data_IF_005365896481
#
_entry.id   IF_005365896481
#
_cell.length_a   1.000
_cell.length_b   1.000
_cell.length_c   1.000
_cell.angle_alpha   90.00
_cell.angle_beta   90.00
_cell.angle_gamma   90.00
#
_symmetry.space_group_name_H-M   'P 1'
#
loop_
_entity.id
_entity.type
_entity.pdbx_description
1 polymer ?
#
# COMPACT_ATOMS: atom_id res chain seq x y z
N UNK A 1 -13.99 4.33 -1.05
CA UNK A 1 -13.53 2.99 -1.61
C UNK A 1 -13.85 2.53 -2.97
N UNK A 2 -13.02 1.98 -3.70
CA UNK A 2 -13.08 1.96 -4.99
C UNK A 2 -13.20 0.35 -5.35
N UNK A 3 -14.31 0.58 -6.26
CA UNK A 3 -14.59 -1.40 -6.64
C UNK A 3 -13.49 -1.53 -7.90
N UNK A 4 -13.37 -3.04 -8.02
CA UNK A 4 -12.40 -3.33 -8.99
C UNK A 4 -12.56 -4.87 -9.65
N UNK A 5 -13.34 -4.95 -10.37
CA UNK A 5 -14.18 -6.04 -10.61
C UNK A 5 -14.77 -6.87 -9.84
N UNK A 6 -14.34 -7.63 -8.75
CA UNK A 6 -14.83 -8.31 -7.73
C UNK A 6 -14.48 -8.29 -6.57
N UNK A 7 -13.01 -7.03 -6.72
CA UNK A 7 -12.43 -6.19 -5.54
C UNK A 7 -12.72 -5.13 -4.98
N UNK A 8 -12.30 -4.62 -3.91
CA UNK A 8 -12.65 -3.10 -2.74
C UNK A 8 -11.59 -3.15 -2.56
N UNK A 9 -10.98 -1.76 -2.56
CA UNK A 9 -9.88 -1.19 -2.32
C UNK A 9 -10.26 -0.18 -1.25
N UNK A 10 -10.04 0.23 -0.40
CA UNK A 10 -10.00 0.75 0.79
C UNK A 10 -9.00 2.18 1.28
N UNK A 11 -9.53 3.15 1.03
CA UNK A 11 -8.57 4.54 1.52
C UNK A 11 -8.03 3.79 3.18
N UNK A 12 -7.43 5.08 3.23
CA UNK A 12 -6.73 4.68 4.67
C UNK A 12 -7.58 4.77 5.53
N UNK A 13 -8.53 6.12 5.32
CA UNK A 13 -9.70 6.54 6.15
C UNK A 13 -10.90 5.59 6.43
N UNK A 14 -10.84 4.84 4.98
CA UNK A 14 -12.45 3.49 5.18
C UNK A 14 -11.72 2.51 5.94
N UNK A 15 -10.15 2.30 5.79
CA UNK A 15 -9.88 0.62 5.88
C UNK A 15 -9.73 1.08 7.79
N UNK A 16 -9.30 2.19 8.43
CA UNK A 16 -9.84 2.42 9.80
C UNK A 16 -11.13 2.41 10.29
N UNK A 17 -11.82 2.78 9.44
CA UNK A 17 -13.25 2.76 10.31
C UNK A 17 -14.42 1.30 10.00
N UNK A 18 -13.29 0.59 9.40
CA UNK A 18 -14.33 -0.82 8.65
C UNK A 18 -13.96 -1.77 9.82
N UNK A 19 -14.90 -2.48 10.04
CA UNK A 19 -15.35 -3.38 11.59
C UNK A 19 -14.91 -4.63 10.93
N UNK A 20 -14.87 -4.72 9.93
CA UNK A 20 -14.72 -6.22 9.59
C UNK A 20 -14.33 -6.74 8.05
N UNK A 21 -13.98 -7.32 7.56
CA UNK A 21 -13.67 -7.93 6.29
C UNK A 21 -14.69 -8.09 4.73
N UNK A 22 -14.97 -7.62 4.29
CA UNK A 22 -15.99 -7.71 3.21
C UNK A 22 -16.22 -9.59 2.80
N UNK A 23 -17.18 -9.89 3.13
CA UNK A 23 -17.42 -10.95 3.12
C UNK A 23 -16.69 -11.82 1.69
N UNK A 24 -16.91 -11.12 0.14
CA UNK A 24 -16.17 -11.84 -0.81
C UNK A 24 -15.32 -11.03 -1.45
N UNK A 25 -14.67 -11.53 -2.50
CA UNK A 25 -13.85 -10.62 -3.56
C UNK A 25 -12.86 -10.58 -2.59
N UNK A 26 -11.75 -9.61 -3.66
CA UNK A 26 -10.06 -9.11 -3.02
C UNK A 26 -10.28 -8.10 -2.34
N UNK A 27 -9.94 -8.03 -1.52
CA UNK A 27 -9.85 -6.69 -0.61
C UNK A 27 -8.57 -6.12 -0.14
N UNK A 28 -8.76 -4.72 -0.53
CA UNK A 28 -6.92 -4.28 -0.74
C UNK A 28 -7.20 -2.82 -0.01
N UNK A 29 -5.88 -2.40 0.90
CA UNK A 29 -6.37 -1.23 1.29
C UNK A 29 -4.72 -0.21 1.15
N UNK A 30 -4.53 1.10 1.17
CA UNK A 30 -3.62 2.08 0.93
C UNK A 30 -3.37 2.44 2.59
N UNK A 31 -2.29 2.42 2.85
CA UNK A 31 -1.64 2.22 3.86
C UNK A 31 -0.60 3.57 3.59
N UNK A 32 -0.61 4.04 4.87
CA UNK A 32 0.64 4.98 5.19
C UNK A 32 1.33 5.26 6.28
N UNK A 33 0.84 4.09 7.18
CA UNK A 33 1.34 4.09 8.31
C UNK A 33 1.43 2.92 9.06
N UNK A 34 1.91 2.59 10.10
CA UNK A 34 2.14 1.50 11.03
C UNK A 34 0.91 1.09 11.23
N UNK A 35 0.18 1.87 11.92
CA UNK A 35 -1.43 1.23 12.63
C UNK A 35 -2.01 1.03 11.70
N UNK A 36 -2.09 1.91 10.05
CA UNK A 36 -3.07 1.49 9.42
C UNK A 36 -2.73 -0.03 8.69
N UNK A 37 -1.38 -0.28 8.35
CA UNK A 37 -0.78 -1.55 8.35
C UNK A 37 -1.28 -2.58 8.87
N UNK A 38 -0.94 -2.89 10.19
CA UNK A 38 -1.38 -3.46 11.13
C UNK A 38 -3.23 -3.54 11.49
N UNK A 39 -3.80 -2.33 10.66
CA UNK A 39 -5.34 -2.55 10.98
C UNK A 39 -5.99 -3.42 9.32
N UNK A 40 -4.81 -3.45 8.41
CA UNK A 40 -5.36 -4.21 7.35
C UNK A 40 -4.90 -5.40 7.47
N UNK A 41 -3.82 -6.04 8.32
CA UNK A 41 -3.86 -7.62 8.55
C UNK A 41 -4.52 -7.74 9.44
N UNK A 42 -5.17 -7.25 10.29
CA UNK A 42 -6.05 -7.65 11.48
C UNK A 42 -6.94 -8.02 10.94
N UNK A 43 -7.29 -7.35 9.69
CA UNK A 43 -8.39 -7.36 8.70
C UNK A 43 -8.01 -9.08 8.13
N UNK A 44 -7.09 -9.30 7.93
CA UNK A 44 -6.77 -10.58 6.80
C UNK A 44 -6.96 -9.71 4.99
N UNK A 45 -7.24 -8.65 5.01
CA UNK A 45 -6.85 -8.25 3.81
C UNK A 45 -5.61 -8.93 2.83
N UNK A 46 -6.15 -9.04 1.34
CA UNK A 46 -5.41 -10.02 0.52
C UNK A 46 -4.20 -9.16 0.11
N UNK A 47 -4.22 -7.89 0.40
CA UNK A 47 -2.48 -7.00 0.49
C UNK A 47 -3.36 -5.57 0.07
N UNK A 48 -1.93 -4.92 0.88
CA UNK A 48 -2.17 -3.72 1.13
C UNK A 48 -1.23 -2.84 0.27
N UNK A 49 -1.11 -1.56 0.07
CA UNK A 49 -0.26 -0.57 -1.11
C UNK A 49 0.19 0.49 0.36
N UNK A 50 1.81 0.31 0.02
CA UNK A 50 2.23 1.27 1.43
C UNK A 50 3.28 2.29 0.54
N UNK A 51 2.99 3.61 1.51
CA UNK A 51 3.54 4.49 0.46
C UNK A 51 3.16 6.12 1.33
N UNK A 52 3.35 7.23 0.61
CA UNK A 52 4.39 7.42 -0.43
C UNK A 52 5.44 7.18 -0.09
N UNK A 53 6.26 6.24 -0.61
CA UNK A 53 7.65 5.98 0.11
C UNK A 53 8.50 7.26 -0.65
N UNK A 54 8.23 8.02 -2.30
CA UNK A 54 8.73 9.09 -2.63
C UNK A 54 7.59 9.81 -2.92
N UNK A 55 8.31 11.74 -2.94
CA UNK A 55 7.07 12.52 -3.46
C UNK A 55 6.88 12.41 -5.26
N UNK A 56 5.08 12.60 -5.00
CA UNK A 56 4.83 12.40 -6.53
C UNK A 56 4.28 13.86 -6.84
N UNK A 57 4.13 13.68 -8.12
CA UNK A 57 3.65 15.25 -8.53
C UNK A 57 2.35 15.43 -8.16
N UNK A 58 1.71 14.94 -7.82
CA UNK A 58 0.35 15.29 -7.42
C UNK A 58 -0.02 15.29 -5.67
N UNK A 59 1.21 15.21 -4.92
CA UNK A 59 1.38 15.02 -3.76
C UNK A 59 2.27 15.60 -2.83
N UNK A 60 2.86 17.08 -3.77
CA UNK A 60 4.01 17.58 -3.20
C UNK A 60 3.95 18.07 -2.09
N UNK A 61 5.00 18.03 -1.23
CA UNK A 61 5.55 18.27 0.13
C UNK A 61 4.82 17.39 0.98
N UNK A 62 4.43 16.41 0.74
CA UNK A 62 3.75 15.37 1.71
C UNK A 62 4.25 14.54 2.37
N UNK A 63 4.88 14.49 3.51
CA UNK A 63 5.33 13.50 4.35
C UNK A 63 5.57 11.75 3.49
N UNK A 64 6.69 11.88 3.35
CA UNK A 64 7.46 10.30 2.28
C UNK A 64 7.85 9.37 3.38
N UNK A 65 7.64 8.16 3.07
CA UNK A 65 8.15 7.12 3.98
C UNK A 65 9.71 6.93 3.58
N UNK A 66 10.12 7.26 2.57
CA UNK A 66 11.77 6.27 1.91
C UNK A 66 11.66 5.18 2.03
N UNK A 67 12.47 4.44 1.24
CA UNK A 67 12.72 2.79 1.56
C UNK A 67 13.24 2.18 2.51
N UNK A 68 13.82 3.21 3.79
CA UNK A 68 14.21 2.96 4.93
C UNK A 68 13.06 2.82 6.06
N UNK A 69 12.09 4.15 5.69
CA UNK A 69 10.36 4.07 6.71
C UNK A 69 9.62 2.73 6.16
N UNK A 70 9.95 2.55 4.51
CA UNK A 70 8.86 1.27 4.35
C UNK A 70 9.48 0.17 4.84
N UNK A 71 10.60 -0.40 4.93
CA UNK A 71 10.99 -1.16 5.17
C UNK A 71 10.59 -1.44 7.16
N UNK A 72 10.79 -0.44 7.49
CA UNK A 72 10.50 -0.70 9.05
C UNK A 72 8.91 -0.85 9.15
N UNK A 73 8.08 -0.54 8.34
CA UNK A 73 6.70 -0.74 8.60
C UNK A 73 6.11 -1.68 8.02
N UNK A 74 6.95 -2.22 6.35
CA UNK A 74 6.86 -3.36 5.74
C UNK A 74 7.05 -4.93 6.95
N UNK A 75 8.11 -4.51 7.55
CA UNK A 75 8.65 -5.82 8.23
C UNK A 75 7.67 -6.69 8.89
N UNK A 76 7.94 -7.80 8.86
CA UNK A 76 6.78 -8.96 9.30
C UNK A 76 5.35 -9.21 9.06
N UNK A 77 4.61 -8.38 7.94
CA UNK A 77 4.13 -8.01 7.33
C UNK A 77 3.42 -9.54 7.13
N UNK A 78 1.90 -9.65 7.73
CA UNK A 78 1.61 -10.96 7.32
C UNK A 78 0.71 -11.00 6.09
N UNK A 79 0.82 -10.03 5.25
CA UNK A 79 -0.04 -10.05 3.98
C UNK A 79 1.19 -9.30 2.93
N UNK A 80 0.88 -9.60 1.68
CA UNK A 80 1.40 -8.52 0.83
C UNK A 80 1.51 -7.48 0.55
N UNK A 81 2.58 -6.77 0.36
CA UNK A 81 2.51 -5.03 1.17
C UNK A 81 3.51 -4.79 -0.73
N UNK A 82 2.61 -3.95 -1.22
CA UNK A 82 3.33 -3.25 -2.68
C UNK A 82 3.40 -1.86 -2.12
N UNK A 83 4.92 -1.47 -2.77
CA UNK A 83 5.29 0.15 -2.50
C UNK A 83 4.64 0.89 -3.83
N UNK A 84 3.95 2.14 -3.45
CA UNK A 84 3.13 3.33 -4.19
C UNK A 84 4.41 4.54 -3.76
N UNK A 85 4.22 5.16 -4.92
CA UNK A 85 4.58 6.64 -5.41
C UNK A 85 5.71 7.27 -5.39
N UNK A 86 5.80 7.92 -6.74
CA UNK A 86 6.81 8.33 -7.21
C UNK A 86 8.32 7.44 -7.76
N UNK A 87 7.52 6.15 -7.48
CA UNK A 87 8.54 5.27 -8.29
C UNK A 87 9.06 5.36 -9.59
N UNK A 88 10.45 4.92 -10.23
CA UNK A 88 10.52 4.31 -10.90
C UNK A 88 10.70 2.56 -10.82
N UNK A 89 10.15 2.53 -12.38
CA UNK A 89 10.80 0.81 -12.63
C UNK A 89 12.09 0.33 -12.36
N UNK A 90 13.06 1.30 -12.43
CA UNK A 90 14.57 0.69 -11.88
C UNK A 90 14.37 0.80 -10.26
N UNK A 91 13.63 0.98 -9.22
CA UNK A 91 13.36 0.67 -8.10
C UNK A 91 12.93 -0.70 -7.92
N UNK A 92 12.57 -1.51 -8.66
CA UNK A 92 12.46 -2.84 -8.30
C UNK A 92 13.26 -3.36 -7.36
N UNK A 93 14.13 -3.30 -7.56
CA UNK A 93 15.05 -3.88 -6.54
C UNK A 93 15.14 -3.26 -5.21
N UNK A 94 15.27 -2.21 -5.08
CA UNK A 94 15.19 -1.71 -3.84
C UNK A 94 13.63 -1.78 -3.08
N UNK A 95 12.86 -1.69 -3.81
CA UNK A 95 11.30 -2.57 -3.11
C UNK A 95 11.59 -3.41 -2.63
N UNK A 96 11.82 -4.93 -3.20
CA UNK A 96 12.51 -5.72 -2.66
C UNK A 96 13.29 -6.48 -1.33
N UNK A 97 14.25 -5.28 -1.75
CA UNK A 97 14.79 -5.48 -0.49
C UNK A 97 14.62 -4.82 1.01
N UNK A 98 13.50 -3.88 0.73
CA UNK A 98 12.80 -3.65 1.67
C UNK A 98 11.55 -4.04 1.98
N UNK A 99 11.39 -5.10 1.53
CA UNK A 99 10.37 -5.99 2.19
C UNK A 99 9.18 -6.09 0.96
N UNK A 100 8.96 -5.31 -0.04
CA UNK A 100 8.04 -5.24 -0.85
C UNK A 100 7.37 -6.21 -1.75
N UNK A 101 6.67 -6.71 -1.96
CA UNK A 101 6.06 -7.58 -3.12
C UNK A 101 6.11 -6.89 -4.39
N UNK A 102 6.24 -5.53 -4.70
CA UNK A 102 6.55 -5.40 -5.70
C UNK A 102 6.23 -3.71 -6.13
N UNK A 103 5.94 -2.98 -7.04
CA UNK A 103 5.70 -1.88 -6.71
C UNK A 103 4.17 -1.28 -7.74
N UNK A 104 3.48 -0.91 -7.00
CA UNK A 104 2.17 -0.07 -7.19
C UNK A 104 2.87 1.09 -8.17
N UNK A 105 2.68 1.09 -9.43
CA UNK A 105 2.66 2.52 -10.16
C UNK A 105 1.24 2.87 -11.41
N UNK A 106 1.14 4.11 -10.56
CA UNK A 106 -0.55 4.41 -10.49
C UNK A 106 -0.40 5.38 -11.29
N UNK A 107 0.84 6.25 -11.87
CA UNK A 107 0.67 7.60 -13.06
C UNK A 107 0.85 7.31 -14.06
N UNK A 108 0.16 6.20 -15.00
CA UNK A 108 -0.64 6.40 -16.10
C UNK A 108 0.94 5.29 -16.54
N UNK A 109 1.79 4.76 -15.65
CA UNK A 109 2.62 3.49 -15.82
C UNK A 109 2.33 2.33 -16.59
N UNK A 110 1.17 2.27 -16.50
CA UNK A 110 0.72 0.92 -16.83
C UNK A 110 -0.75 1.07 -17.01
N UNK A 111 -0.65 1.78 -17.95
CA UNK A 111 -2.34 1.69 -18.68
C UNK A 111 -1.96 0.75 -19.84
#
# INVERSE_FOLDING_TARGET
MHAMGDGIHFTAQQLMTLKERPARGLAAASCHTREELARAMQLELDFAVLGPVRETASHRGAATLGWDGFAAIARGASIPVYAIGGMRREEIEAAWRAGAHGLAMISGSWR
#
